data_IF_842488873652
#
_entry.id   IF_842488873652
#
_cell.length_a   1.000
_cell.length_b   1.000
_cell.length_c   1.000
_cell.angle_alpha   90.00
_cell.angle_beta   90.00
_cell.angle_gamma   90.00
#
_symmetry.space_group_name_H-M   'P 1'
#
loop_
_entity.id
_entity.type
_entity.pdbx_description
1 polymer ?
#
# COMPACT_ATOMS: atom_id res chain seq x y z
N UNK A 1 -9.03 18.58 15.42
CA UNK A 1 -8.82 17.25 15.25
C UNK A 1 -8.10 16.50 15.45
N UNK A 2 -9.06 15.42 15.91
CA UNK A 2 -7.99 14.21 16.55
C UNK A 2 -7.19 13.53 15.72
N UNK A 3 -5.99 13.31 16.29
CA UNK A 3 -4.99 12.62 15.47
C UNK A 3 -5.58 11.08 15.69
N UNK A 4 -5.29 10.32 14.43
CA UNK A 4 -5.49 9.40 14.75
C UNK A 4 -4.46 8.22 15.54
N UNK A 5 -5.24 7.65 16.31
CA UNK A 5 -3.87 6.72 17.11
C UNK A 5 -4.47 5.63 16.87
N UNK A 6 -3.54 4.91 16.26
CA UNK A 6 -3.35 3.39 16.16
C UNK A 6 -2.16 2.13 17.19
N UNK A 7 -3.26 1.21 17.30
CA UNK A 7 -2.41 0.04 18.09
C UNK A 7 -1.63 -0.19 17.31
N UNK A 8 0.04 -0.88 17.73
CA UNK A 8 1.03 -0.89 17.04
C UNK A 8 1.25 -2.31 15.74
N UNK A 9 -0.42 -3.07 15.94
CA UNK A 9 -0.63 -4.27 15.25
C UNK A 9 -1.72 -3.75 14.02
N UNK A 10 -2.06 -2.72 14.17
CA UNK A 10 -3.80 -2.04 13.54
C UNK A 10 -2.87 -1.91 12.11
N UNK A 11 -3.56 -2.15 10.91
CA UNK A 11 -3.46 -2.34 9.55
C UNK A 11 -1.83 -3.00 9.61
N UNK A 12 -1.15 -4.23 10.24
CA UNK A 12 -0.30 -5.35 10.33
C UNK A 12 -1.27 -6.18 9.83
N UNK A 13 -1.51 -7.22 8.68
CA UNK A 13 -2.39 -8.38 8.41
C UNK A 13 -2.39 -8.70 6.89
N UNK A 14 -2.31 -10.01 6.49
CA UNK A 14 -2.45 -10.24 5.11
C UNK A 14 -3.38 -11.33 5.26
N UNK A 15 -4.31 -11.01 4.37
CA UNK A 15 -5.79 -11.95 3.66
C UNK A 15 -5.65 -12.06 2.59
N UNK A 16 -5.21 -13.86 2.02
CA UNK A 16 -5.72 -14.19 1.07
C UNK A 16 -6.90 -15.07 0.32
N UNK A 17 -7.41 -14.44 -0.47
CA UNK A 17 -8.60 -14.62 -1.26
C UNK A 17 -8.28 -15.50 -2.17
N UNK A 18 -8.96 -16.25 -3.04
CA UNK A 18 -8.89 -16.79 -4.31
C UNK A 18 -8.19 -15.61 -5.12
N UNK A 19 -8.89 -14.50 -5.66
CA UNK A 19 -8.45 -13.63 -6.83
C UNK A 19 -7.25 -12.58 -6.29
N UNK A 20 -7.50 -12.44 -4.99
CA UNK A 20 -6.58 -11.33 -4.38
C UNK A 20 -5.62 -11.20 -3.43
N UNK A 21 -5.33 -10.43 -2.70
CA UNK A 21 -4.47 -10.26 -1.94
C UNK A 21 -4.42 -9.33 -1.31
N UNK A 22 -4.71 -9.14 0.08
CA UNK A 22 -4.88 -8.15 0.77
C UNK A 22 -3.86 -7.66 1.98
N UNK A 23 -3.00 -7.05 1.51
CA UNK A 23 -1.63 -6.65 2.65
C UNK A 23 -1.57 -5.11 3.47
N UNK A 24 -1.90 -4.99 4.62
CA UNK A 24 -1.89 -4.08 5.49
C UNK A 24 -0.65 -3.21 5.29
N UNK A 25 -1.41 -2.13 5.19
CA UNK A 25 -0.48 -0.76 4.80
C UNK A 25 0.54 0.20 6.22
N UNK A 26 0.56 -1.03 7.13
CA UNK A 26 1.41 -0.41 8.20
C UNK A 26 2.76 -1.60 8.29
N UNK A 27 3.14 -2.26 7.52
CA UNK A 27 4.28 -2.62 7.21
C UNK A 27 5.40 -2.14 6.69
N UNK A 28 5.81 -1.96 7.13
CA UNK A 28 7.55 -1.99 6.47
C UNK A 28 7.82 -2.73 5.30
N UNK A 29 8.84 -2.44 4.57
CA UNK A 29 9.51 -3.57 3.84
C UNK A 29 9.92 -4.26 3.81
N UNK A 30 11.19 -3.84 5.33
CA UNK A 30 11.64 -4.81 6.43
C UNK A 30 10.68 -6.20 6.54
N UNK A 31 9.37 -5.84 7.47
CA UNK A 31 8.83 -6.63 8.00
C UNK A 31 7.65 -7.26 6.79
N UNK A 32 7.49 -6.99 5.62
CA UNK A 32 7.05 -7.57 4.41
C UNK A 32 7.83 -8.89 3.87
N UNK A 33 9.07 -8.76 4.25
CA UNK A 33 9.97 -9.56 3.36
C UNK A 33 10.21 -10.35 4.65
N UNK A 34 9.89 -10.67 6.06
CA UNK A 34 10.31 -11.62 7.18
C UNK A 34 8.78 -12.14 7.26
N UNK A 35 7.53 -11.21 6.88
CA UNK A 35 6.33 -12.27 7.15
C UNK A 35 5.83 -13.00 6.31
N UNK A 36 5.75 -14.06 7.18
CA UNK A 36 5.58 -15.41 6.46
C UNK A 36 4.30 -15.67 5.71
N UNK A 37 3.52 -14.56 6.24
CA UNK A 37 1.87 -15.18 5.81
C UNK A 37 1.43 -13.43 4.22
N UNK A 38 3.02 -13.31 4.08
CA UNK A 38 3.25 -12.52 3.04
C UNK A 38 3.70 -13.11 1.65
N UNK A 39 2.95 -12.94 0.51
CA UNK A 39 3.38 -14.44 -0.81
C UNK A 39 4.92 -14.42 -1.11
N UNK A 40 5.86 -15.20 -1.22
CA UNK A 40 7.04 -15.45 -1.66
C UNK A 40 7.08 -14.49 -3.05
N UNK A 41 6.24 -14.56 -3.63
CA UNK A 41 6.63 -13.87 -4.45
C UNK A 41 6.76 -12.33 -4.59
N UNK A 42 5.35 -11.85 -4.17
CA UNK A 42 5.89 -10.41 -3.67
C UNK A 42 7.22 -9.91 -2.77
N UNK A 43 7.31 -10.54 -2.13
CA UNK A 43 8.46 -10.32 -1.11
C UNK A 43 9.65 -10.28 -2.27
N UNK A 44 9.95 -11.44 -3.05
CA UNK A 44 10.81 -11.25 -3.94
C UNK A 44 10.64 -9.75 -5.10
N UNK A 45 9.40 -9.47 -5.29
CA UNK A 45 9.23 -8.13 -6.00
C UNK A 45 9.99 -6.99 -5.29
N UNK A 46 9.10 -6.71 -3.81
CA UNK A 46 9.85 -5.84 -3.06
C UNK A 46 11.23 -5.74 -2.98
N UNK A 47 12.02 -6.87 -2.73
CA UNK A 47 13.46 -6.66 -2.08
C UNK A 47 14.17 -6.54 -3.83
N UNK A 48 14.19 -7.57 -4.85
CA UNK A 48 14.34 -6.76 -5.85
C UNK A 48 14.20 -5.60 -7.06
N UNK A 49 12.83 -5.36 -6.71
CA UNK A 49 12.46 -4.48 -7.40
C UNK A 49 12.06 -2.98 -6.96
N UNK A 50 11.90 -2.81 -5.54
CA UNK A 50 10.96 -1.88 -5.06
C UNK A 50 12.08 -1.35 -3.95
N UNK A 51 12.59 -2.22 -3.15
CA UNK A 51 14.25 -1.51 -2.02
C UNK A 51 14.99 -1.21 -2.83
N UNK A 52 15.27 -1.68 -4.23
CA UNK A 52 16.75 -0.64 -4.39
C UNK A 52 16.53 0.56 -4.58
N UNK A 53 14.81 1.37 -4.63
CA UNK A 53 14.58 3.01 -4.88
C UNK A 53 13.69 2.98 -3.09
N UNK A 54 13.30 2.55 -2.39
CA UNK A 54 13.07 2.73 -1.54
C UNK A 54 13.63 2.41 -0.02
N UNK A 55 13.46 3.23 1.12
CA UNK A 55 14.08 2.96 2.39
C UNK A 55 13.71 1.38 2.85
N UNK A 56 14.23 0.52 3.22
CA UNK A 56 13.64 -0.71 3.84
C UNK A 56 12.79 -0.79 5.01
N UNK A 57 12.99 0.36 5.72
CA UNK A 57 12.08 0.39 7.09
C UNK A 57 10.80 1.58 6.59
N UNK A 58 10.52 1.97 5.36
CA UNK A 58 9.47 3.02 4.98
C UNK A 58 8.53 1.76 5.10
N UNK A 59 7.60 2.60 5.51
CA UNK A 59 5.80 2.17 5.35
C UNK A 59 5.40 2.30 4.17
N UNK A 60 4.73 0.89 3.88
CA UNK A 60 4.11 0.75 2.13
C UNK A 60 2.97 1.65 2.17
N UNK A 61 1.82 1.75 3.08
CA UNK A 61 1.39 2.91 3.36
C UNK A 61 2.08 4.48 3.25
N UNK A 62 3.05 4.54 3.32
CA UNK A 62 3.19 6.02 3.40
C UNK A 62 3.78 6.20 2.30
N UNK A 63 4.25 5.15 1.57
CA UNK A 63 5.13 5.17 0.45
C UNK A 63 4.15 5.52 -0.82
N UNK A 64 3.02 4.48 -0.91
CA UNK A 64 1.65 4.69 -1.83
C UNK A 64 1.37 5.79 -1.36
N UNK A 65 0.87 6.65 -0.22
CA UNK A 65 0.23 8.04 -0.28
C UNK A 65 1.08 9.37 -0.21
N UNK A 66 2.39 9.16 -0.74
CA UNK A 66 3.53 10.17 -1.11
C UNK A 66 3.68 9.95 -2.66
N UNK A 67 3.47 8.85 -2.99
CA UNK A 67 4.14 8.61 -4.42
C UNK A 67 3.64 9.83 -5.68
N UNK A 68 4.58 10.19 -6.12
CA UNK A 68 4.24 11.15 -7.55
C UNK A 68 4.07 10.31 -8.49
N UNK A 69 4.23 11.01 -9.54
CA UNK A 69 4.32 10.34 -11.09
C UNK A 69 5.61 9.73 -11.83
N UNK A 70 6.57 10.74 -11.17
CA UNK A 70 8.14 10.36 -11.55
C UNK A 70 8.91 9.29 -10.17
N UNK A 71 8.06 8.58 -9.74
CA UNK A 71 8.58 7.55 -8.86
C UNK A 71 8.95 6.59 -9.76
N UNK A 72 10.12 5.37 -9.37
CA UNK A 72 10.68 4.72 -9.93
C UNK A 72 9.75 3.43 -9.42
N UNK A 73 9.01 3.26 -8.51
CA UNK A 73 8.41 2.26 -7.85
C UNK A 73 7.05 2.07 -8.32
N UNK A 74 6.38 3.53 -9.07
CA UNK A 74 5.03 3.34 -9.65
C UNK A 74 4.57 2.54 -10.95
N UNK A 75 5.22 2.01 -11.23
CA UNK A 75 5.32 1.06 -12.14
C UNK A 75 4.60 -0.61 -12.23
N UNK A 76 5.81 -0.87 -10.84
CA UNK A 76 6.08 -1.55 -10.27
C UNK A 76 4.22 -2.34 -9.54
N UNK A 77 3.75 -0.74 -8.78
CA UNK A 77 2.28 -1.14 -8.53
C UNK A 77 0.97 -1.62 -9.24
N UNK A 78 1.53 -0.55 -10.65
CA UNK A 78 0.71 -0.92 -11.59
C UNK A 78 0.61 -1.76 -12.35
N UNK A 79 1.70 -2.86 -12.70
CA UNK A 79 1.70 -4.10 -13.29
C UNK A 79 1.26 -5.23 -11.47
N UNK A 80 1.32 -4.45 -10.72
CA UNK A 80 0.50 -5.64 -9.67
C UNK A 80 -1.00 -5.10 -9.73
N UNK A 81 -1.71 -4.24 -10.63
CA UNK A 81 -2.73 -3.72 -10.15
C UNK A 81 -3.36 -3.13 -8.91
N UNK A 82 -2.62 -2.79 -8.28
CA UNK A 82 -2.90 -2.73 -7.11
C UNK A 82 -3.96 -1.41 -7.09
N UNK A 83 -5.15 -2.10 -5.94
CA UNK A 83 -6.33 -1.11 -5.47
C UNK A 83 -5.82 -0.40 -3.95
N UNK A 84 -5.93 0.59 -3.54
CA UNK A 84 -5.33 0.92 -2.85
C UNK A 84 -7.00 1.57 -1.74
N UNK A 85 -6.91 0.67 -0.11
CA UNK A 85 -8.28 1.23 0.37
C UNK A 85 -7.81 2.19 1.35
N UNK A 86 -8.79 3.29 1.31
CA UNK A 86 -8.58 4.05 1.91
C UNK A 86 -9.18 5.27 2.71
N UNK A 87 -8.88 5.34 3.80
CA UNK A 87 -9.67 6.00 4.96
C UNK A 87 -9.81 7.88 4.37
N UNK A 88 -10.59 8.24 4.44
CA UNK A 88 -10.55 10.08 4.11
C UNK A 88 -11.55 10.56 5.07
N UNK A 89 -10.81 11.63 5.88
CA UNK A 89 -11.62 12.73 6.69
C UNK A 89 -12.53 12.91 6.55
N UNK A 90 -13.65 13.43 7.26
CA UNK A 90 -14.83 14.12 7.18
C UNK A 90 -14.73 15.46 8.18
N UNK A 91 -15.60 16.25 7.65
CA UNK A 91 -15.36 17.66 8.48
C UNK A 91 -16.58 17.08 9.77
N UNK A 92 -16.99 16.50 9.81
CA UNK A 92 -17.73 15.85 11.71
C UNK A 92 -16.79 15.20 12.63
N UNK A 93 -15.48 14.88 11.94
CA UNK A 93 -14.42 13.92 12.91
C UNK A 93 -14.56 12.10 12.19
N UNK A 94 -15.35 11.92 11.60
CA UNK A 94 -15.41 10.53 10.96
C UNK A 94 -14.59 10.51 9.75
N UNK A 95 -14.31 8.97 9.53
CA UNK A 95 -13.62 8.72 8.31
C UNK A 95 -14.26 8.00 7.20
N UNK A 96 -14.55 8.14 6.22
CA UNK A 96 -15.17 7.84 5.07
C UNK A 96 -14.02 6.44 4.73
N UNK A 97 -14.27 5.64 3.99
CA UNK A 97 -13.52 4.20 3.80
C UNK A 97 -13.87 4.24 1.82
N UNK A 98 -12.81 4.42 1.10
CA UNK A 98 -12.99 4.50 -0.26
C UNK A 98 -11.80 3.63 -1.18
N UNK A 99 -12.09 2.61 -1.89
CA UNK A 99 -11.44 2.31 -2.82
C UNK A 99 -10.93 2.64 -3.96
N UNK A 100 -9.99 3.24 -3.85
CA UNK A 100 -9.49 3.99 -5.47
C UNK A 100 -7.72 2.93 -6.44
N UNK A 101 -7.68 2.96 -7.09
CA UNK A 101 -6.21 2.81 -7.52
C UNK A 101 -5.18 3.89 -7.88
N UNK A 102 -4.00 3.28 -7.66
CA UNK A 102 -2.30 4.10 -7.07
C UNK A 102 -2.96 5.29 -8.60
N UNK A 103 -2.88 5.15 -9.29
CA UNK A 103 -3.14 6.26 -10.39
C UNK A 103 -4.20 7.25 -9.92
N UNK A 104 -5.22 6.91 -9.28
CA UNK A 104 -6.56 8.40 -8.65
C UNK A 104 -5.94 8.77 -7.61
N UNK A 105 -5.12 7.60 -6.80
CA UNK A 105 -4.65 8.39 -6.23
C UNK A 105 -3.34 9.51 -5.71
N UNK A 106 -2.60 9.11 -7.22
CA UNK A 106 -1.52 9.98 -7.53
C UNK A 106 -2.17 11.70 -7.84
N UNK A 107 -2.99 11.12 -8.73
CA UNK A 107 -3.90 12.35 -9.67
C UNK A 107 -4.69 13.56 -8.22
N UNK A 108 -4.23 13.32 -7.10
CA UNK A 108 -5.35 13.46 -5.74
C UNK A 108 -3.94 15.10 -5.32
N UNK A 109 -4.75 16.34 -5.39
CA UNK A 109 -3.39 17.14 -4.92
C UNK A 109 -2.63 17.04 -3.43
N UNK A 110 -1.68 16.80 -3.10
CA UNK A 110 -0.72 16.40 -2.15
C UNK A 110 -1.84 17.08 -0.35
N UNK A 111 -2.05 18.34 -0.65
CA UNK A 111 -2.46 19.10 0.37
C UNK A 111 -3.73 18.57 0.90
N UNK A 112 -4.89 17.91 -0.52
CA UNK A 112 -5.90 17.32 0.09
C UNK A 112 -5.76 16.12 0.64
N UNK A 113 -4.79 15.28 0.40
CA UNK A 113 -4.53 13.68 1.07
C UNK A 113 -3.16 13.54 2.24
N UNK A 114 -2.96 14.84 2.51
CA UNK A 114 -2.29 14.85 3.65
C UNK A 114 -2.28 14.37 5.07
N UNK A 115 -4.02 14.43 4.96
CA UNK A 115 -4.90 14.04 6.16
C UNK A 115 -5.76 12.10 6.06
N UNK A 116 -5.23 11.43 5.14
CA UNK A 116 -5.71 10.58 4.67
C UNK A 116 -4.76 9.18 5.03
N UNK A 117 -5.42 8.28 4.94
CA UNK A 117 -4.43 6.90 5.94
C UNK A 117 -4.79 5.68 4.67
N UNK A 118 -3.75 5.22 4.02
CA UNK A 118 -3.75 3.79 3.49
C UNK A 118 -4.36 2.45 4.82
N UNK A 119 -5.37 1.71 4.87
CA UNK A 119 -5.68 0.65 5.37
C UNK A 119 -4.83 -0.74 4.91
N UNK A 120 -5.02 -0.78 3.13
CA UNK A 120 -4.62 -1.92 2.71
C UNK A 120 -4.14 -1.72 1.40
N UNK A 121 -3.26 -2.43 1.08
CA UNK A 121 -2.94 -2.86 -0.61
C UNK A 121 -3.49 -3.87 -0.84
N UNK A 122 -4.61 -3.94 -2.04
CA UNK A 122 -4.93 -4.92 -2.39
C UNK A 122 -4.42 -5.33 -3.94
N UNK A 123 -3.67 -6.84 -3.86
CA UNK A 123 -3.14 -6.73 -5.54
C UNK A 123 -3.92 -7.94 -6.09
N UNK A 124 -4.18 -8.13 -7.62
CA UNK A 124 -4.70 -9.43 -7.88
C UNK A 124 -3.33 -10.53 -8.06
N UNK A 125 -4.16 -11.64 -7.35
CA UNK A 125 -3.59 -12.82 -7.66
C UNK A 125 -2.56 -12.80 -8.77
N UNK A 126 -3.85 -12.71 -10.27
CA UNK A 126 -3.20 -13.58 -11.30
C UNK A 126 -2.24 -12.25 -11.85
N UNK A 127 -2.47 -11.40 -11.43
CA UNK A 127 -1.53 -10.11 -11.95
C UNK A 127 0.18 -10.07 -10.67
N UNK A 128 -0.18 -10.57 -9.40
CA UNK A 128 0.99 -11.11 -9.03
C UNK A 128 1.87 -12.69 -9.24
N UNK A 129 1.12 -13.00 -9.31
CA UNK A 129 1.68 -14.52 -10.43
C UNK A 129 2.18 -14.41 -11.62
N UNK A 130 1.33 -13.34 -12.50
CA UNK A 130 2.12 -13.52 -13.92
C UNK A 130 3.05 -11.99 -13.91
N UNK A 131 3.35 -11.69 -12.77
CA UNK A 131 4.43 -10.67 -12.64
C UNK A 131 5.82 -10.82 -13.27
N UNK A 132 6.70 -10.26 -14.35
CA UNK A 132 7.96 -11.03 -15.25
C UNK A 132 8.94 -9.96 -13.96
N UNK A 133 9.68 -10.89 -13.71
CA UNK A 133 10.97 -10.35 -12.89
C UNK A 133 12.20 -9.70 -13.94
#
# INVERSE_FOLDING_TARGET
MAELQFGENDYKYVIQEFSKTMIGARYTYREILSAERVPFKFQTIVDRLIVPYADIDMMLGDHLLNMTADDKNKRIFENLKAKLRISIPQADGSYTTKDMSLGALIAIDPEEKKDYFIQEMIISNLALFGFKL
#
